data_IF_561266270770
#
_entry.id   IF_561266270770
#
_cell.length_a   1.000
_cell.length_b   1.000
_cell.length_c   1.000
_cell.angle_alpha   90.00
_cell.angle_beta   90.00
_cell.angle_gamma   90.00
#
_symmetry.space_group_name_H-M   'P 1'
#
loop_
_entity.id
_entity.type
_entity.pdbx_description
1 polymer ?
#
# COMPACT_ATOMS: atom_id res chain seq x y z
N UNK A 1 -5.80 -19.02 -2.32
CA UNK A 1 -4.70 -17.82 -2.99
C UNK A 1 -3.13 -18.58 -2.74
N UNK A 2 -2.43 -18.18 -3.74
CA UNK A 2 -1.13 -19.24 -3.84
C UNK A 2 -0.41 -18.44 -3.51
N UNK A 3 1.08 -18.47 -2.90
CA UNK A 3 2.03 -17.86 -2.29
C UNK A 3 2.85 -16.61 -3.33
N UNK A 4 2.16 -16.44 -4.47
CA UNK A 4 2.71 -15.54 -5.29
C UNK A 4 2.77 -14.12 -4.57
N UNK A 5 1.75 -13.90 -3.69
CA UNK A 5 1.59 -12.74 -3.21
C UNK A 5 2.41 -11.81 -2.45
N UNK A 6 2.98 -13.05 -1.49
CA UNK A 6 3.86 -12.40 -0.65
C UNK A 6 5.16 -11.60 -1.58
N UNK A 7 5.58 -12.34 -2.85
CA UNK A 7 7.23 -12.11 -3.61
C UNK A 7 6.51 -10.74 -4.55
N UNK A 8 5.08 -10.41 -4.77
CA UNK A 8 4.55 -9.37 -5.35
C UNK A 8 4.51 -7.85 -4.29
N UNK A 9 3.85 -8.12 -3.15
CA UNK A 9 4.22 -7.20 -2.27
C UNK A 9 5.68 -6.92 -1.63
N UNK A 10 6.69 -7.54 -1.73
CA UNK A 10 8.14 -7.62 -1.53
C UNK A 10 8.97 -7.07 -2.79
N UNK A 11 8.26 -7.49 -4.05
CA UNK A 11 8.81 -6.69 -5.16
C UNK A 11 8.53 -5.21 -6.03
N UNK A 12 7.20 -5.06 -5.30
CA UNK A 12 6.45 -3.71 -5.64
C UNK A 12 7.20 -2.92 -4.59
N UNK A 13 7.31 -3.37 -3.27
CA UNK A 13 8.13 -2.22 -2.23
C UNK A 13 9.57 -1.55 -2.96
N UNK A 14 9.85 -2.50 -2.90
CA UNK A 14 11.66 -2.32 -4.03
C UNK A 14 11.07 -1.36 -4.87
N UNK A 15 10.19 -1.58 -6.03
CA UNK A 15 10.12 -0.88 -7.40
C UNK A 15 9.87 0.47 -6.74
N UNK A 16 8.80 0.52 -5.87
CA UNK A 16 8.38 1.77 -5.61
C UNK A 16 9.19 2.88 -5.37
N UNK A 17 10.23 2.91 -4.91
CA UNK A 17 11.65 3.22 -4.55
C UNK A 17 12.30 4.22 -5.71
N UNK A 18 11.93 4.41 -6.49
CA UNK A 18 12.44 4.76 -8.02
C UNK A 18 10.83 5.28 -8.54
N UNK A 19 10.84 6.56 -8.36
CA UNK A 19 9.76 7.53 -8.93
C UNK A 19 9.33 7.35 -10.04
N UNK A 20 10.29 6.65 -11.29
CA UNK A 20 9.65 6.43 -12.59
C UNK A 20 9.15 5.05 -12.75
N UNK A 21 9.05 4.58 -11.51
CA UNK A 21 8.07 3.35 -11.60
C UNK A 21 6.63 3.27 -11.20
N UNK A 22 6.55 4.51 -10.75
CA UNK A 22 5.20 5.15 -10.12
C UNK A 22 3.97 4.72 -10.98
N UNK A 23 4.38 5.17 -12.60
CA UNK A 23 2.84 5.60 -13.00
C UNK A 23 2.61 4.09 -13.58
N UNK A 24 3.86 3.18 -13.48
CA UNK A 24 3.61 1.53 -13.94
C UNK A 24 3.10 1.26 -12.68
N UNK A 25 3.30 0.90 -11.72
CA UNK A 25 2.56 0.87 -11.05
C UNK A 25 1.13 0.94 -10.75
N UNK A 26 0.59 2.36 -9.82
CA UNK A 26 -0.32 2.51 -10.12
C UNK A 26 -1.01 2.54 -11.61
N UNK A 27 -0.67 1.58 -12.44
CA UNK A 27 -1.94 1.25 -13.88
C UNK A 27 -2.87 0.74 -13.55
N UNK A 28 -3.34 -0.03 -14.02
CA UNK A 28 -4.87 -1.14 -14.20
C UNK A 28 -4.71 -1.75 -12.80
N UNK A 29 -5.99 -2.08 -12.16
CA UNK A 29 -5.74 -2.92 -11.32
C UNK A 29 -5.30 -2.47 -9.70
N UNK A 30 -4.91 -1.30 -10.11
CA UNK A 30 -3.47 -1.13 -8.62
C UNK A 30 -4.42 -1.21 -7.39
N UNK A 31 -5.51 -0.35 -7.19
CA UNK A 31 -6.78 -0.54 -6.15
C UNK A 31 -6.75 -1.45 -5.38
N UNK A 32 -7.28 -2.46 -6.69
CA UNK A 32 -7.34 -3.99 -6.21
C UNK A 32 -6.17 -4.73 -5.35
N UNK A 33 -4.78 -4.76 -6.30
CA UNK A 33 -3.77 -5.28 -5.55
C UNK A 33 -3.46 -4.88 -4.19
N UNK A 34 -3.57 -3.40 -4.22
CA UNK A 34 -3.05 -3.10 -3.20
C UNK A 34 -3.56 -2.99 -2.03
N UNK A 35 -5.01 -3.48 -2.18
CA UNK A 35 -6.35 -4.05 -1.24
C UNK A 35 -6.15 -5.50 -0.79
N UNK A 36 -5.61 -6.45 -1.61
CA UNK A 36 -5.31 -7.29 -1.50
C UNK A 36 -3.71 -7.87 -0.72
N UNK A 37 -2.94 -6.99 -1.23
CA UNK A 37 -1.57 -6.97 -0.09
C UNK A 37 -1.59 -6.80 1.61
N UNK A 38 -2.36 -5.54 1.47
CA UNK A 38 -3.26 -5.22 2.64
C UNK A 38 -3.65 -5.94 3.42
N UNK A 39 -4.78 -6.72 2.76
CA UNK A 39 -5.48 -7.30 3.65
C UNK A 39 -5.56 -8.46 3.26
N UNK A 40 -3.54 -9.24 3.06
CA UNK A 40 -3.53 -10.41 3.40
C UNK A 40 -3.20 -11.17 4.93
N UNK A 41 -3.65 -12.15 5.31
CA UNK A 41 -3.61 -12.55 6.73
C UNK A 41 -2.39 -12.90 7.04
N UNK A 42 -1.45 -13.01 6.20
CA UNK A 42 0.28 -12.94 6.69
C UNK A 42 0.56 -11.68 7.05
N UNK A 43 1.04 -11.50 8.54
CA UNK A 43 1.16 -10.22 8.50
C UNK A 43 2.31 -9.39 7.82
N UNK A 44 3.21 -10.25 7.17
CA UNK A 44 4.50 -9.70 6.90
C UNK A 44 4.28 -9.25 5.58
N UNK A 45 3.48 -9.96 4.82
CA UNK A 45 2.49 -9.32 3.69
C UNK A 45 1.91 -8.16 4.01
N UNK A 46 1.15 -8.15 4.44
CA UNK A 46 0.29 -6.89 4.98
C UNK A 46 0.84 -5.77 5.24
N UNK A 47 1.68 -6.12 5.82
CA UNK A 47 3.31 -4.90 6.29
C UNK A 47 3.53 -4.43 4.89
N UNK A 48 4.22 -5.20 3.78
CA UNK A 48 4.77 -4.84 2.74
C UNK A 48 3.54 -4.18 1.88
N UNK A 49 2.24 -4.16 1.91
CA UNK A 49 1.09 -3.89 1.27
C UNK A 49 1.27 -2.43 2.01
N UNK A 50 1.39 -2.26 3.31
CA UNK A 50 1.64 -0.86 3.81
C UNK A 50 2.37 -0.22 3.34
N UNK A 51 3.53 -0.60 3.40
CA UNK A 51 4.95 0.19 3.02
C UNK A 51 5.02 0.52 1.40
N UNK A 52 4.12 0.10 1.28
CA UNK A 52 4.24 0.36 -0.47
C UNK A 52 3.15 1.64 -0.84
N UNK A 53 1.70 1.49 -0.03
CA UNK A 53 0.77 2.05 0.28
C UNK A 53 1.61 4.03 0.37
N UNK A 54 2.72 3.85 1.24
CA UNK A 54 3.36 4.56 2.51
C UNK A 54 4.18 5.40 1.00
N UNK A 55 5.20 4.56 0.18
CA UNK A 55 5.61 5.10 -0.57
C UNK A 55 5.34 5.93 -1.66
N UNK A 56 4.07 5.28 -2.36
CA UNK A 56 3.73 5.68 -3.20
C UNK A 56 2.96 7.02 -2.82
N UNK A 57 2.40 7.27 -1.53
CA UNK A 57 1.98 8.13 -0.84
C UNK A 57 2.74 9.72 -0.85
N UNK A 58 3.99 9.10 -0.32
CA UNK A 58 5.30 10.54 -0.40
C UNK A 58 5.47 10.81 -1.54
N UNK A 59 6.13 9.75 -2.20
CA UNK A 59 6.79 9.86 -3.03
C UNK A 59 6.01 9.77 -4.59
N UNK A 60 4.66 9.90 -5.16
CA UNK A 60 4.27 9.77 -6.28
C UNK A 60 3.45 10.99 -6.28
N UNK A 61 2.87 11.25 -7.91
CA UNK A 61 2.33 12.70 -7.96
C UNK A 61 0.85 12.64 -7.72
N UNK A 62 0.20 13.61 -7.60
CA UNK A 62 -1.01 14.13 -7.18
C UNK A 62 -1.93 12.54 -7.50
N UNK A 63 -2.05 12.39 -8.42
CA UNK A 63 -2.79 11.09 -9.03
C UNK A 63 -2.66 10.22 -8.35
N UNK A 64 -1.41 9.16 -8.09
CA UNK A 64 -0.72 8.45 -7.14
C UNK A 64 -1.19 8.18 -5.72
N UNK A 65 -1.25 9.52 -5.26
CA UNK A 65 -1.53 9.95 -3.94
C UNK A 65 -3.10 9.68 -4.03
N UNK A 66 -4.22 10.17 -4.73
CA UNK A 66 -5.29 10.10 -4.65
C UNK A 66 -5.81 8.63 -5.16
N UNK A 67 -4.87 7.96 -5.85
CA UNK A 67 -5.47 6.30 -6.23
C UNK A 67 -5.46 5.16 -4.73
N UNK A 68 -3.92 5.81 -4.07
CA UNK A 68 -3.25 5.08 -2.67
C UNK A 68 -4.37 6.17 -1.76
N UNK A 69 -5.09 6.91 -1.75
CA UNK A 69 -6.05 7.35 -0.95
C UNK A 69 -7.40 6.48 -0.82
N UNK A 70 -7.80 6.14 -2.24
CA UNK A 70 -8.97 5.47 -2.60
C UNK A 70 -8.90 4.35 -2.19
N UNK A 71 -7.98 3.56 -2.36
CA UNK A 71 -7.62 1.99 -1.69
C UNK A 71 -7.43 1.70 -0.19
N UNK A 72 -6.73 2.84 0.44
CA UNK A 72 -6.38 3.06 2.29
C UNK A 72 -7.79 3.17 2.52
N UNK A 73 -8.53 4.35 2.47
CA UNK A 73 -9.93 4.51 2.80
C UNK A 73 -11.12 3.27 2.87
N UNK A 74 -10.93 2.60 1.42
CA UNK A 74 -11.86 1.46 1.30
C UNK A 74 -11.75 0.40 2.39
N UNK A 75 -10.56 0.28 3.08
CA UNK A 75 -10.29 -0.66 4.20
C UNK A 75 -10.62 -0.03 5.92
N UNK A 76 -11.38 1.24 6.04
CA UNK A 76 -11.42 1.78 6.91
C UNK A 76 -10.34 1.65 8.21
N UNK A 77 -9.24 2.57 8.19
CA UNK A 77 -8.10 2.94 8.50
C UNK A 77 -8.48 3.03 9.94
N UNK A 78 -9.44 2.01 10.91
CA UNK A 78 -10.26 1.97 12.39
C UNK A 78 -9.40 1.12 13.13
N UNK A 79 -8.90 0.22 11.86
CA UNK A 79 -8.44 -1.82 12.03
C UNK A 79 -6.94 -1.32 12.59
N UNK A 80 -5.94 -0.34 11.57
CA UNK A 80 -4.97 -0.12 11.03
C UNK A 80 -4.15 0.90 12.32
N UNK A 81 -5.09 1.87 12.98
CA UNK A 81 -5.33 2.59 13.48
C UNK A 81 -4.96 1.98 15.03
N UNK A 82 -5.91 0.32 15.56
CA UNK A 82 -5.71 0.27 16.78
C UNK A 82 -4.10 -0.70 17.21
N UNK A 83 -3.05 -0.48 16.21
CA UNK A 83 -1.56 -0.53 16.45
C UNK A 83 -1.03 0.09 17.10
N UNK A 84 -0.42 0.79 17.99
CA UNK A 84 0.01 2.13 18.99
C UNK A 84 1.18 2.44 18.56
N UNK A 85 2.09 1.58 17.36
CA UNK A 85 3.57 2.29 16.98
C UNK A 85 3.68 1.91 15.59
N UNK A 86 2.60 1.78 14.61
CA UNK A 86 3.14 1.87 13.13
C UNK A 86 3.19 2.95 11.96
N UNK A 87 4.10 2.45 11.11
CA UNK A 87 4.67 3.54 10.19
C UNK A 87 2.77 3.74 9.23
N UNK A 88 1.86 3.10 9.83
CA UNK A 88 0.14 2.75 9.31
C UNK A 88 -0.29 4.27 10.05
N UNK A 89 0.17 4.21 11.18
CA UNK A 89 -0.59 5.20 12.14
C UNK A 89 -0.17 6.66 11.04
N UNK A 90 1.08 6.86 10.44
CA UNK A 90 1.43 8.15 9.72
C UNK A 90 0.51 8.44 8.72
N UNK A 91 0.21 7.15 7.73
CA UNK A 91 -0.83 7.39 6.60
C UNK A 91 -2.10 7.82 6.84
N UNK A 92 -3.03 7.09 8.30
CA UNK A 92 -4.02 7.31 8.87
C UNK A 92 -4.24 8.50 9.16
N UNK A 93 -3.15 9.65 9.96
CA UNK A 93 -3.31 11.14 9.69
C UNK A 93 -3.47 11.96 8.99
N UNK A 94 -2.77 11.70 7.74
CA UNK A 94 -3.43 12.20 6.24
C UNK A 94 -4.93 12.24 5.34
N UNK A 95 -5.63 11.53 6.24
CA UNK A 95 -7.10 10.91 5.83
C UNK A 95 -7.99 11.16 6.51
#
# INVERSE_FOLDING_TARGET
>A
MNGYEKWIGIALSGLAENVKNHADIVGEDFIKQLTILIEYNDEDVSEKGIMLALILFEFGTDETQQKVKEAVIQRRIRELISSDEGNIAKIALFF
#
